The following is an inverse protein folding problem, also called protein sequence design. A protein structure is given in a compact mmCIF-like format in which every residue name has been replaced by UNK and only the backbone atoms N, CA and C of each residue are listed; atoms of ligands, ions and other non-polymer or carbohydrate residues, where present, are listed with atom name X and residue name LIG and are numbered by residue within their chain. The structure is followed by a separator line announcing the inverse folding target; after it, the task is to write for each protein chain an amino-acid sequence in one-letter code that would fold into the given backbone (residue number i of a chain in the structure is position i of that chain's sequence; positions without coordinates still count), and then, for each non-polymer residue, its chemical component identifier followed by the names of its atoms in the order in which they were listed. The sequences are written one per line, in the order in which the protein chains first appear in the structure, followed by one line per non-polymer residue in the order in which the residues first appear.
data_IF_192088449767
#
_entry.id   IF_192088449767
#
_cell.length_a   1.000
_cell.length_b   1.000
_cell.length_c   1.000
_cell.angle_alpha   90.00
_cell.angle_beta   90.00
_cell.angle_gamma   90.00
#
_symmetry.space_group_name_H-M   'P 1'
#
loop_
_entity.id
_entity.type
_entity.pdbx_description
1 polymer ?
#
# COMPACT_ATOMS: atom_id res chain seq x y z
N UNK A 1 -30.02 -6.23 20.22
CA UNK A 1 -30.12 -7.17 21.10
C UNK A 1 -28.56 -7.55 20.88
N UNK A 2 -27.34 -7.66 21.22
CA UNK A 2 -26.52 -8.66 20.86
C UNK A 2 -26.64 -10.39 21.13
N UNK A 3 -26.62 -10.99 19.81
CA UNK A 3 -27.10 -12.45 20.29
C UNK A 3 -26.14 -13.02 20.56
N UNK A 4 -24.92 -13.05 20.75
CA UNK A 4 -23.70 -13.91 20.97
C UNK A 4 -23.76 -13.80 22.63
N UNK A 5 -23.35 -14.74 23.44
CA UNK A 5 -22.68 -14.82 24.20
C UNK A 5 -21.25 -14.85 24.34
N UNK A 6 -20.78 -13.66 25.78
CA UNK A 6 -19.07 -13.57 25.95
C UNK A 6 -18.24 -14.89 25.20
N UNK A 7 -18.50 -16.14 25.36
CA UNK A 7 -17.67 -17.10 25.17
C UNK A 7 -17.67 -17.36 23.59
N UNK A 8 -19.15 -17.48 22.78
CA UNK A 8 -18.89 -17.51 21.20
C UNK A 8 -18.63 -16.13 21.02
N UNK A 9 -18.64 -15.33 21.33
CA UNK A 9 -17.59 -14.37 21.39
C UNK A 9 -16.09 -14.09 21.12
N UNK A 10 -16.14 -14.42 22.01
CA UNK A 10 -14.09 -14.98 22.40
C UNK A 10 -13.50 -16.31 21.65
N UNK A 11 -14.61 -16.80 21.07
CA UNK A 11 -14.47 -18.03 20.16
C UNK A 11 -14.59 -17.75 18.93
N UNK A 12 -15.39 -16.68 17.96
CA UNK A 12 -15.62 -16.30 17.06
C UNK A 12 -13.81 -15.03 16.98
N UNK A 13 -13.94 -14.63 18.08
CA UNK A 13 -12.82 -13.34 17.84
C UNK A 13 -11.10 -14.22 17.74
N UNK A 14 -11.16 -15.30 18.51
CA UNK A 14 -9.86 -15.97 19.14
C UNK A 14 -9.63 -16.56 17.11
N UNK A 15 -10.70 -17.21 15.95
CA UNK A 15 -10.03 -17.22 15.00
C UNK A 15 -9.93 -16.05 13.74
N UNK A 16 -9.59 -15.15 14.22
CA UNK A 16 -9.49 -13.89 13.69
C UNK A 16 -7.95 -14.11 13.85
N UNK A 17 -7.52 -14.15 12.46
CA UNK A 17 -5.93 -13.78 11.99
C UNK A 17 -5.45 -13.09 11.81
N UNK A 18 -4.90 -12.60 12.43
CA UNK A 18 -3.86 -11.02 12.35
C UNK A 18 -2.77 -10.98 10.89
N UNK A 19 -2.61 -12.16 10.72
CA UNK A 19 -1.15 -12.38 9.42
C UNK A 19 -1.71 -13.48 8.28
N UNK A 20 -1.47 -13.45 7.58
CA UNK A 20 -1.50 -14.34 5.98
C UNK A 20 -3.31 -14.01 5.89
N UNK A 21 -4.01 -13.31 6.27
CA UNK A 21 -5.30 -13.09 5.46
C UNK A 21 -5.35 -13.62 4.22
N UNK A 22 -6.93 -13.33 3.63
CA UNK A 22 -6.70 -13.89 2.70
C UNK A 22 -6.51 -12.65 1.29
N UNK A 23 -6.94 -11.50 1.63
CA UNK A 23 -6.65 -10.52 1.54
C UNK A 23 -5.52 -10.30 1.31
N UNK A 24 -4.26 -10.59 1.73
CA UNK A 24 -2.82 -10.58 2.13
C UNK A 24 -2.46 -11.55 0.82
N UNK A 25 -2.67 -12.91 0.80
CA UNK A 25 -2.44 -13.87 0.34
C UNK A 25 -2.66 -13.55 -1.44
N UNK A 26 -3.74 -13.08 -1.46
CA UNK A 26 -4.27 -12.99 -3.05
C UNK A 26 -3.10 -11.94 -3.77
N UNK A 27 -2.82 -10.83 -2.65
CA UNK A 27 -1.91 -9.84 -2.96
C UNK A 27 -0.36 -10.68 -3.49
N UNK A 28 0.25 -11.21 -2.21
CA UNK A 28 1.24 -11.53 -2.36
C UNK A 28 1.63 -12.74 -3.41
N UNK A 29 0.47 -13.52 -3.98
CA UNK A 29 0.47 -14.72 -4.98
C UNK A 29 0.38 -13.71 -6.09
N UNK A 30 0.02 -12.83 -6.27
CA UNK A 30 -0.25 -11.74 -7.77
C UNK A 30 1.08 -11.36 -7.84
N UNK A 31 1.45 -10.23 -6.83
CA UNK A 31 2.87 -9.63 -6.93
C UNK A 31 4.00 -11.27 -7.32
N UNK A 32 3.85 -12.24 -6.95
CA UNK A 32 4.97 -13.42 -6.70
C UNK A 32 5.06 -13.95 -8.22
N UNK A 33 3.39 -14.23 -9.07
CA UNK A 33 3.63 -14.66 -10.17
C UNK A 33 3.92 -13.10 -11.04
N UNK A 34 4.06 -12.17 -11.00
CA UNK A 34 4.67 -10.82 -12.19
C UNK A 34 5.41 -10.61 -11.49
N UNK A 35 6.85 -11.60 -11.12
CA UNK A 35 8.20 -11.17 -10.77
C UNK A 35 8.93 -10.69 -9.34
N UNK A 36 7.75 -9.76 -8.86
CA UNK A 36 8.08 -9.44 -7.89
C UNK A 36 8.41 -9.94 -6.54
N UNK A 37 9.66 -9.85 -5.68
CA UNK A 37 10.31 -10.24 -5.04
C UNK A 37 10.10 -9.16 -3.44
N UNK A 38 9.45 -9.87 -2.40
CA UNK A 38 9.21 -8.94 -1.34
C UNK A 38 9.43 -9.81 -0.03
N UNK A 39 9.78 -9.23 0.85
CA UNK A 39 9.57 -9.67 2.58
C UNK A 39 8.59 -9.35 3.07
N UNK A 40 8.47 -10.03 4.32
CA UNK A 40 6.92 -10.17 5.14
C UNK A 40 7.83 -9.87 6.41
N UNK A 41 6.57 -9.47 7.22
CA UNK A 41 6.83 -9.24 8.50
C UNK A 41 8.25 -8.62 8.97
N UNK A 42 8.71 -7.31 8.58
CA UNK A 42 9.72 -6.88 8.97
C UNK A 42 9.95 -5.94 9.81
N UNK A 43 10.41 -6.27 11.25
CA UNK A 43 10.06 -5.61 12.60
C UNK A 43 10.54 -3.59 12.79
N UNK A 44 11.48 -3.88 11.48
CA UNK A 44 12.39 -2.57 11.24
C UNK A 44 11.82 -1.55 10.63
N UNK A 45 10.54 -1.81 10.13
CA UNK A 45 10.00 -0.88 8.98
C UNK A 45 8.54 -0.66 10.18
N UNK A 46 8.24 0.88 10.28
CA UNK A 46 7.03 1.17 11.08
C UNK A 46 5.83 0.78 10.32
N UNK A 47 4.48 0.65 11.29
CA UNK A 47 3.38 0.59 11.06
C UNK A 47 3.62 -1.11 10.66
N UNK A 48 4.68 -1.99 10.70
CA UNK A 48 4.38 -3.64 10.33
C UNK A 48 3.90 -3.38 8.98
N UNK A 49 4.02 -2.94 8.06
CA UNK A 49 3.70 -3.28 6.89
C UNK A 49 3.50 -5.20 6.62
N UNK A 50 2.91 -5.20 5.37
CA UNK A 50 2.49 -7.08 5.11
C UNK A 50 2.90 -7.83 4.23
N UNK A 51 3.44 -6.36 3.52
CA UNK A 51 4.72 -6.71 2.10
C UNK A 51 5.98 -5.24 2.04
N UNK A 52 7.40 -5.70 2.31
CA UNK A 52 8.39 -4.70 2.54
C UNK A 52 9.16 -5.23 1.34
N UNK A 53 9.01 -3.99 0.10
CA UNK A 53 9.45 -4.18 -1.37
C UNK A 53 11.25 -2.87 -1.29
N UNK A 54 11.83 -3.76 -0.57
CA UNK A 54 13.21 -3.09 -0.55
C UNK A 54 13.99 -2.03 -1.72
N UNK A 55 14.24 -2.79 -2.77
CA UNK A 55 14.43 -2.30 -4.13
C UNK A 55 13.42 -1.46 -4.71
N UNK A 56 11.90 -1.21 -4.32
CA UNK A 56 11.30 0.01 -4.44
C UNK A 56 10.88 1.14 -3.60
N UNK A 57 12.18 0.80 -2.12
CA UNK A 57 11.43 1.92 -1.25
C UNK A 57 10.01 1.58 -0.79
N UNK A 58 9.48 0.59 -1.24
CA UNK A 58 7.86 0.66 -1.12
C UNK A 58 7.16 -0.23 -0.06
N UNK A 59 6.40 0.26 0.92
CA UNK A 59 5.59 -0.66 2.13
C UNK A 59 4.30 -0.51 1.82
N UNK A 60 3.64 -2.05 1.61
CA UNK A 60 2.15 -2.29 1.07
C UNK A 60 1.64 -2.56 2.53
N UNK A 61 0.48 -2.37 2.46
CA UNK A 61 -0.55 -2.31 3.73
C UNK A 61 -1.84 -3.08 2.70
N UNK A 62 -2.49 -3.83 3.42
CA UNK A 62 -3.21 -5.25 3.06
C UNK A 62 -4.55 -4.55 4.03
N UNK A 63 -5.60 -3.71 3.59
CA UNK A 63 -6.43 -3.36 5.03
C UNK A 63 -7.95 -3.98 4.93
N UNK A 64 -8.53 -4.64 5.81
CA UNK A 64 -9.49 -5.07 5.54
C UNK A 64 -10.21 -3.60 6.09
N UNK A 65 -11.38 -3.66 5.08
CA UNK A 65 -12.75 -2.45 5.19
C UNK A 65 -12.85 -1.94 6.84
N UNK A 66 -13.52 -3.02 7.75
CA UNK A 66 -13.94 -2.74 8.52
C UNK A 66 -13.23 -2.40 9.68
N UNK A 67 -11.91 -2.80 9.82
CA UNK A 67 -11.02 -2.99 10.74
C UNK A 67 -9.83 -1.16 10.39
N UNK A 68 -10.10 -1.22 9.64
CA UNK A 68 -9.06 0.32 9.28
C UNK A 68 -10.40 1.46 8.74
N UNK A 69 -11.74 0.99 8.91
CA UNK A 69 -13.05 2.16 8.47
C UNK A 69 -12.78 2.84 6.65
N UNK A 70 -12.17 1.81 6.01
CA UNK A 70 -12.63 2.15 4.72
C UNK A 70 -13.54 3.07 4.46
N UNK A 71 -13.65 4.17 3.54
CA UNK A 71 -14.72 5.13 3.22
C UNK A 71 -15.60 5.98 4.82
N UNK A 72 -15.27 5.60 5.47
CA UNK A 72 -15.25 6.02 6.90
C UNK A 72 -15.28 7.28 7.66
N UNK A 73 -15.42 8.58 7.41
CA UNK A 73 -15.24 9.94 7.95
C UNK A 73 -15.70 9.94 9.11
N UNK A 74 -14.97 9.86 10.31
CA UNK A 74 -15.38 9.78 11.57
C UNK A 74 -14.51 11.06 12.03
N UNK A 75 -15.34 12.33 11.50
CA UNK A 75 -15.55 13.55 12.38
C UNK A 75 -16.45 13.69 13.27
N UNK A 76 -15.74 14.37 14.32
CA UNK A 76 -16.50 14.54 15.99
C UNK A 76 -16.87 16.11 15.46
N UNK A 77 -18.29 16.33 15.48
CA UNK A 77 -18.80 17.83 15.45
C UNK A 77 -19.66 17.72 16.43
N UNK A 78 -19.55 19.13 17.16
CA UNK A 78 -20.45 19.14 18.72
C UNK A 78 -20.73 18.20 19.49
N UNK A 79 -19.84 17.55 19.68
CA UNK A 79 -19.75 16.06 20.58
C UNK A 79 -20.78 14.63 20.17
N UNK A 80 -21.51 15.27 18.79
CA UNK A 80 -21.87 14.23 17.91
C UNK A 80 -21.32 13.40 16.95
N UNK A 81 -20.91 12.48 16.93
CA UNK A 81 -20.22 11.71 15.34
C UNK A 81 -21.61 11.71 14.36
N UNK A 82 -20.82 12.25 13.67
CA UNK A 82 -21.48 12.00 12.10
C UNK A 82 -20.32 11.25 11.31
N UNK A 83 -20.88 10.21 10.85
CA UNK A 83 -20.35 9.17 9.75
C UNK A 83 -21.04 10.13 8.57
N UNK A 84 -20.13 10.68 7.69
CA UNK A 84 -19.80 11.73 6.11
C UNK A 84 -20.53 10.30 5.43
N UNK A 85 -21.67 10.34 4.52
CA UNK A 85 -21.53 9.87 2.92
C UNK A 85 -20.23 10.50 2.72
N UNK A 86 -19.39 9.82 1.46
CA UNK A 86 -18.27 10.29 1.18
C UNK A 86 -18.90 11.18 0.48
N UNK A 87 -17.88 12.07 0.98
CA UNK A 87 -17.83 13.51 -0.28
C UNK A 87 -16.03 13.39 -0.41
N UNK A 88 -15.56 13.76 -1.43
CA UNK A 88 -14.18 13.52 -2.39
C UNK A 88 -13.52 14.25 -1.28
N UNK A 89 -12.54 13.59 -0.56
CA UNK A 89 -11.36 14.13 0.48
C UNK A 89 -10.04 15.09 -0.13
N UNK A 90 -10.39 16.34 -0.26
CA UNK A 90 -9.22 16.96 -0.97
C UNK A 90 -7.98 16.56 0.23
N UNK A 91 -6.77 16.29 -0.37
CA UNK A 91 -5.37 16.68 -0.40
C UNK A 91 -5.14 16.07 0.86
N UNK A 92 -5.09 14.78 1.24
CA UNK A 92 -4.16 13.34 2.41
C UNK A 92 -4.53 12.27 1.86
N UNK A 93 -3.75 11.74 1.45
CA UNK A 93 -3.53 10.07 0.42
C UNK A 93 -4.07 10.00 -0.41
N UNK A 94 -2.99 10.17 -1.16
CA UNK A 94 -3.57 9.44 -2.85
C UNK A 94 -4.33 8.35 -3.03
N UNK A 95 -5.09 7.98 -2.24
CA UNK A 95 -5.48 7.07 -2.42
C UNK A 95 -6.37 6.89 -3.79
N UNK A 96 -6.27 6.16 -5.16
CA UNK A 96 -6.49 6.33 -6.57
C UNK A 96 -7.60 6.84 -7.19
N UNK A 97 -7.35 8.60 -7.36
CA UNK A 97 -8.22 9.35 -7.37
C UNK A 97 -9.40 9.03 -8.52
N UNK A 98 -9.93 8.07 -9.17
CA UNK A 98 -10.59 7.90 -10.22
C UNK A 98 -11.90 6.64 -9.79
N UNK A 99 -11.38 6.22 -8.38
CA UNK A 99 -12.28 4.64 -8.29
C UNK A 99 -13.94 5.37 -7.46
N UNK A 100 -14.23 6.08 -7.31
CA UNK A 100 -15.38 6.62 -6.58
C UNK A 100 -16.51 5.90 -6.85
N UNK A 101 -17.02 5.90 -8.30
CA UNK A 101 -17.40 5.51 -9.11
C UNK A 101 -18.70 4.33 -9.24
N UNK A 102 -17.61 3.14 -8.72
CA UNK A 102 -18.21 1.19 -9.06
C UNK A 102 -18.16 1.10 -7.19
N UNK A 103 -18.43 1.78 -6.43
CA UNK A 103 -18.15 1.18 -4.98
C UNK A 103 -19.26 1.28 -4.46
N UNK A 104 -20.24 -0.09 -4.37
CA UNK A 104 -21.36 -0.23 -3.45
C UNK A 104 -21.28 0.44 -2.20
N UNK A 105 -22.04 1.54 -2.21
CA UNK A 105 -22.33 2.73 -1.01
C UNK A 105 -21.45 1.68 0.47
N UNK A 106 -20.24 1.91 0.90
CA UNK A 106 -20.14 1.54 2.47
C UNK A 106 -19.43 0.42 2.85
N UNK A 107 -18.28 -0.31 2.30
CA UNK A 107 -17.64 -1.76 2.58
C UNK A 107 -17.37 -1.71 4.03
N UNK A 108 -17.01 -0.62 4.76
CA UNK A 108 -17.27 -0.35 6.05
C UNK A 108 -18.57 -0.41 6.74
N UNK A 109 -19.29 -1.64 7.36
CA UNK A 109 -20.68 -1.27 7.77
C UNK A 109 -20.12 -1.45 9.51
N UNK A 110 -20.06 -0.24 10.27
CA UNK A 110 -20.52 -0.68 11.76
C UNK A 110 -21.57 -1.27 12.36
N UNK A 111 -21.62 -1.86 13.11
CA UNK A 111 -22.44 -2.97 13.82
C UNK A 111 -23.03 -1.90 14.82
N UNK A 112 -24.58 -1.92 14.96
CA UNK A 112 -25.78 -1.38 15.24
C UNK A 112 -25.58 -1.62 16.85
N UNK A 113 -25.09 -2.83 17.51
CA UNK A 113 -24.89 -2.74 18.62
C UNK A 113 -23.18 -2.43 19.46
N UNK A 114 -23.28 -1.61 20.92
CA UNK A 114 -22.22 -1.20 21.17
C UNK A 114 -21.29 -0.35 20.13
N UNK A 115 -21.89 0.68 19.17
CA UNK A 115 -21.59 1.36 18.17
C UNK A 115 -20.43 2.48 18.35
N UNK A 116 -20.56 2.99 19.89
CA UNK A 116 -19.68 4.02 20.44
C UNK A 116 -18.37 3.22 20.66
N UNK A 117 -17.89 2.18 21.32
CA UNK A 117 -17.21 1.32 20.73
C UNK A 117 -16.54 1.19 19.44
N UNK A 118 -17.11 0.24 18.58
CA UNK A 118 -16.51 0.31 17.58
C UNK A 118 -15.69 1.78 16.68
N UNK A 119 -16.78 2.85 16.99
CA UNK A 119 -16.58 3.89 16.11
C UNK A 119 -15.11 4.85 17.23
N UNK A 120 -14.57 4.60 18.21
CA UNK A 120 -13.57 5.17 18.92
C UNK A 120 -12.66 3.73 18.94
N UNK A 121 -12.58 2.50 18.38
CA UNK A 121 -11.83 1.58 18.13
C UNK A 121 -11.47 2.09 16.56
N UNK A 122 -11.99 2.02 15.45
CA UNK A 122 -11.84 2.08 14.11
C UNK A 122 -11.00 3.75 14.11
N UNK A 123 -11.56 4.96 14.55
CA UNK A 123 -10.91 6.27 14.85
C UNK A 123 -8.98 5.57 15.37
N UNK A 124 -8.71 5.40 16.64
CA UNK A 124 -7.80 4.95 16.92
C UNK A 124 -6.93 4.05 15.55
N UNK A 125 -7.84 2.80 15.53
CA UNK A 125 -6.74 2.39 14.48
C UNK A 125 -6.76 3.22 13.18
N UNK A 126 -7.79 4.24 12.25
CA UNK A 126 -6.94 5.53 11.44
C UNK A 126 -5.99 6.12 11.86
N UNK A 127 -6.12 6.70 13.10
CA UNK A 127 -4.97 7.30 13.54
C UNK A 127 -3.30 7.20 13.77
N UNK A 128 -3.84 5.54 14.07
CA UNK A 128 -2.06 4.58 14.34
C UNK A 128 -2.24 4.67 13.01
N UNK A 129 -2.87 4.12 11.96
CA UNK A 129 -2.10 4.26 10.44
C UNK A 129 -1.48 5.04 9.55
N UNK A 130 -2.74 6.49 10.12
CA UNK A 130 -2.01 7.47 9.17
C UNK A 130 -0.93 8.13 9.62
N UNK A 131 -0.38 7.66 11.19
CA UNK A 131 1.08 8.30 11.75
C UNK A 131 1.84 7.30 11.52
N UNK A 132 1.67 6.24 11.19
CA UNK A 132 2.63 5.03 10.63
C UNK A 132 3.04 5.21 9.08
N UNK A 133 1.77 5.67 8.34
CA UNK A 133 2.08 6.08 6.98
C UNK A 133 3.35 7.65 6.41
N UNK A 134 3.01 8.50 7.71
CA UNK A 134 3.46 9.28 7.61
C UNK A 134 5.29 9.30 7.92
N UNK A 135 5.42 8.61 9.17
CA UNK A 135 6.65 8.23 9.16
C UNK A 135 7.27 7.09 8.19
N UNK A 136 6.43 6.91 7.61
CA UNK A 136 7.28 6.04 6.28
C UNK A 136 7.76 7.10 5.13
N UNK A 137 6.47 7.73 5.08
CA UNK A 137 7.38 9.12 3.78
C UNK A 137 8.02 9.84 4.02
N UNK A 138 7.93 10.04 5.43
CA UNK A 138 9.46 10.94 5.94
C UNK A 138 10.68 10.60 6.10
N UNK A 139 10.67 8.82 5.68
CA UNK A 139 11.71 8.07 5.95
C UNK A 139 12.05 7.84 4.54
N UNK A 140 10.99 8.06 3.16
CA UNK A 140 11.09 7.86 1.84
C UNK A 140 11.11 6.98 1.43
N UNK A 141 10.21 6.01 2.06
CA UNK A 141 9.14 4.93 1.75
C UNK A 141 8.01 5.65 1.15
N UNK A 142 7.72 4.84 -0.15
CA UNK A 142 6.64 4.37 -0.71
C UNK A 142 5.57 4.28 -0.11
N UNK A 143 4.22 4.44 0.38
CA UNK A 143 3.08 3.55 0.86
C UNK A 143 1.86 3.68 -0.02
N UNK A 144 1.73 2.25 -0.39
CA UNK A 144 0.76 1.85 -0.99
C UNK A 144 -0.55 0.75 0.09
N UNK A 145 -1.70 1.47 0.27
CA UNK A 145 -2.89 0.82 0.97
C UNK A 145 -3.47 -0.28 -0.17
N UNK A 146 -4.15 -1.34 0.09
CA UNK A 146 -4.74 -1.92 -0.81
C UNK A 146 -6.23 -2.75 0.31
N UNK A 147 -7.17 -1.76 0.08
CA UNK A 147 -8.55 -2.44 0.09
C UNK A 147 -8.78 -3.72 -0.11
N UNK A 148 -9.38 -4.47 1.36
CA UNK A 148 -10.18 -5.89 0.98
C UNK A 148 -11.09 -5.96 -0.36
N UNK A 149 -11.97 -5.05 -0.23
CA UNK A 149 -12.98 -4.52 -1.21
C UNK A 149 -12.85 -4.35 -2.51
N UNK A 150 -11.62 -3.78 -2.79
CA UNK A 150 -10.72 -3.89 -4.13
C UNK A 150 -10.17 -5.10 -4.38
N UNK A 151 -10.41 -6.47 -3.90
CA UNK A 151 -9.65 -7.76 -3.89
C UNK A 151 -10.88 -8.79 -4.47
N UNK A 152 -11.70 -7.84 -4.73
CA UNK A 152 -13.27 -8.93 -5.10
C UNK A 152 -12.47 -9.46 -6.42
N UNK A 153 -12.86 -10.76 -7.13
CA UNK A 153 -13.11 -11.50 -8.38
C UNK A 153 -13.04 -10.01 -9.34
N UNK A 154 -14.34 -9.39 -9.47
CA UNK A 154 -14.33 -7.92 -10.70
C UNK A 154 -13.50 -6.68 -10.50
N UNK A 155 -12.83 -6.76 -9.63
CA UNK A 155 -11.51 -5.26 -9.00
C UNK A 155 -10.04 -5.51 -9.61
N UNK A 156 -9.66 -6.94 -8.37
CA UNK A 156 -8.27 -7.69 -8.43
C UNK A 156 -7.58 -6.72 -9.47
N UNK A 157 -7.88 -7.82 -10.56
CA UNK A 157 -6.95 -7.30 -11.96
C UNK A 157 -6.35 -5.56 -12.35
N UNK A 158 -7.86 -4.75 -12.44
CA UNK A 158 -7.58 -3.40 -12.58
C UNK A 158 -6.65 -3.31 -10.65
N UNK A 159 -6.80 -3.48 -9.87
CA UNK A 159 -6.37 -2.75 -8.65
C UNK A 159 -4.55 -3.68 -8.30
N UNK A 160 -4.53 -4.66 -9.05
CA UNK A 160 -2.72 -5.20 -8.68
C UNK A 160 -2.58 -4.49 -10.11
N UNK A 161 -2.83 -4.17 -11.18
CA UNK A 161 -1.98 -3.42 -12.32
C UNK A 161 -1.78 -2.11 -11.91
N UNK A 162 -2.36 -1.33 -11.27
CA UNK A 162 -2.22 0.08 -10.42
C UNK A 162 -1.41 -0.15 -9.45
N UNK A 163 -1.23 -1.45 -8.31
CA UNK A 163 -0.07 -1.62 -7.78
C UNK A 163 1.06 -1.56 -8.45
N UNK A 164 1.15 -2.70 -10.11
CA UNK A 164 2.15 -2.70 -10.39
C UNK A 164 3.00 -1.12 -11.29
N UNK A 165 1.95 -0.66 -11.50
CA UNK A 165 2.10 0.60 -12.28
C UNK A 165 3.07 1.72 -11.43
N UNK A 166 2.77 1.84 -9.85
CA UNK A 166 3.21 2.10 -9.11
C UNK A 166 4.80 2.03 -8.58
N UNK A 167 4.76 0.37 -8.56
CA UNK A 167 6.34 0.14 -8.27
C UNK A 167 7.31 -0.02 -9.08
N UNK A 168 6.44 0.27 -10.13
CA UNK A 168 7.18 0.41 -11.55
C UNK A 168 7.89 2.42 -11.88
N UNK A 169 7.02 3.19 -11.47
CA UNK A 169 7.09 4.67 -11.20
C UNK A 169 8.23 4.88 -9.94
N UNK A 170 8.23 4.03 -9.10
CA UNK A 170 8.81 4.41 -7.56
C UNK A 170 10.63 3.82 -8.05
N UNK A 171 10.28 2.66 -8.96
CA UNK A 171 12.15 2.03 -9.21
C UNK A 171 12.32 3.20 -9.85
N UNK A 172 11.07 3.55 -11.38
CA UNK A 172 12.14 4.55 -12.18
C UNK A 172 12.16 6.04 -11.28
N UNK A 173 11.96 5.96 -10.44
CA UNK A 173 12.33 7.69 -9.51
C UNK A 173 13.98 7.26 -8.38
N UNK A 174 13.87 6.08 -8.45
CA UNK A 174 14.95 5.91 -7.39
C UNK A 174 15.94 5.89 -8.24
N UNK A 175 15.59 4.99 -9.51
CA UNK A 175 16.89 5.00 -10.86
C UNK A 175 17.14 5.92 -11.56
N UNK A 176 16.20 6.64 -11.89
CA UNK A 176 16.64 8.44 -12.25
C UNK A 176 17.61 9.48 -11.44
N UNK A 177 17.46 9.07 -10.37
CA UNK A 177 18.01 9.93 -9.44
C UNK A 177 19.74 9.42 -9.46
N UNK A 178 19.82 8.15 -8.99
CA UNK A 178 21.08 7.69 -9.29
C UNK A 178 21.78 8.28 -10.60
N UNK A 179 21.22 7.91 -11.97
CA UNK A 179 21.84 7.90 -13.03
C UNK A 179 22.07 9.81 -13.43
N UNK A 180 21.47 10.68 -12.88
CA UNK A 180 21.55 11.71 -12.66
C UNK A 180 22.71 12.80 -11.69
N UNK A 181 22.78 11.48 -10.77
CA UNK A 181 24.01 11.59 -9.97
C UNK A 181 25.11 11.16 -10.65
N UNK A 182 25.50 10.51 -11.99
CA UNK A 182 26.56 10.39 -12.62
C UNK A 182 26.70 11.49 -13.27
N UNK A 183 28.26 12.38 -12.96
CA UNK A 183 28.81 13.26 -13.67
C UNK A 183 28.98 13.13 -15.15
N UNK A 184 28.32 13.69 -15.98
CA UNK A 184 28.52 13.32 -17.46
C UNK A 184 29.93 14.23 -17.95
N UNK A 185 30.44 13.96 -16.85
CA UNK A 185 31.85 14.27 -17.24
C UNK A 185 32.31 13.04 -17.41
N UNK A 186 32.20 12.46 -18.98
CA UNK A 186 32.85 11.86 -20.00
C UNK A 186 33.93 12.66 -20.52
N UNK A 187 35.35 12.66 -19.85
CA UNK A 187 36.10 13.46 -21.11
C UNK A 187 35.87 13.26 -22.20
N UNK A 188 35.81 14.48 -23.10
CA UNK A 188 35.81 14.36 -24.37
C UNK A 188 36.86 13.67 -25.27
N UNK A 189 37.58 12.90 -24.66
CA UNK A 189 39.00 11.83 -25.67
C UNK A 189 38.67 10.59 -24.82
N UNK A 190 37.34 10.33 -24.71
CA UNK A 190 36.87 8.54 -25.17
C UNK A 190 36.64 8.40 -26.29
N UNK A 191 37.78 7.07 -27.10
CA UNK A 191 37.59 6.69 -28.47
C UNK A 191 36.32 6.27 -28.49
N UNK A 192 36.08 6.57 -29.75
CA UNK A 192 34.46 6.07 -30.51
C UNK A 192 35.04 4.61 -30.51
N UNK A 193 34.22 3.56 -30.09
CA UNK A 193 34.08 2.06 -30.18
C UNK A 193 34.45 1.20 -31.55
N UNK A 194 34.31 2.03 -32.67
CA UNK A 194 34.67 2.43 -34.00
C UNK A 194 36.68 2.23 -34.08
N UNK A 195 37.24 2.97 -33.03
CA UNK A 195 38.90 3.39 -33.31
C UNK A 195 39.22 2.47 -32.45
N UNK A 196 38.34 1.64 -31.26
CA UNK A 196 39.23 0.56 -30.57
C UNK A 196 39.47 -0.50 -31.33
N UNK A 197 38.29 -0.38 -32.59
CA UNK A 197 38.60 -2.20 -33.17
C UNK A 197 39.56 -2.25 -34.32
N UNK A 198 40.05 -0.80 -34.81
CA UNK A 198 40.95 -0.50 -35.98
C UNK A 198 42.22 -0.86 -35.12
N UNK A 199 42.80 -0.56 -33.87
CA UNK A 199 43.47 -1.06 -33.12
C UNK A 199 43.98 -2.39 -32.57
N UNK A 200 43.09 -3.36 -32.57
CA UNK A 200 43.26 -4.72 -32.20
C UNK A 200 43.23 -5.28 -33.64
N UNK A 201 43.40 -4.65 -34.73
CA UNK A 201 43.33 -5.73 -35.95
C UNK A 201 45.04 -5.23 -36.19
N UNK A 202 45.56 -4.67 -35.74
CA UNK A 202 47.09 -4.03 -36.02
C UNK A 202 47.84 -4.90 -35.55
N UNK A 203 47.99 -5.50 -34.59
CA UNK A 203 49.03 -6.23 -33.47
C UNK A 203 49.05 -7.38 -33.52
N UNK A 204 47.61 -8.07 -34.56
CA UNK A 204 47.70 -9.43 -34.76
C UNK A 204 48.11 -9.95 -35.99
N UNK A 205 49.56 -9.17 -36.52
CA UNK A 205 50.15 -9.73 -37.91
C UNK A 205 51.42 -9.84 -37.93
#
# INVERSE_FOLDING_TARGET
MDTMSPDQRHRCMSKIHSRNTKPELKVRRWLWSHGYRYRLCVKSVPGSPDIVMRPYRTAIFVNGCFWHGHDVDLKIENGKLKCRDAEPASDAVKTFPEQSQIIDSACCKIPKSNRGFWVEKIRRNQQRDERNYQILRDNGWQVIVVWECQLKPALIERTMREVELRLNQCFLDIHSQKVLGYSTDVPDNMPVAAEAAEQYGQNNK
#
